data_IF_801688595705
#
_entry.id   IF_801688595705
#
_cell.length_a   1.000
_cell.length_b   1.000
_cell.length_c   1.000
_cell.angle_alpha   90.00
_cell.angle_beta   90.00
_cell.angle_gamma   90.00
#
_symmetry.space_group_name_H-M   'P 1'
#
loop_
_entity.id
_entity.type
_entity.pdbx_description
1 polymer ?
#
# COMPACT_ATOMS: atom_id res chain seq x y z
N UNK A 1 -81.87 -7.60 -79.62
CA UNK A 1 -81.31 -7.97 -78.70
C UNK A 1 -79.62 -7.25 -79.84
N UNK A 2 -78.43 -6.90 -79.00
CA UNK A 2 -77.73 -6.47 -79.35
C UNK A 2 -77.95 -5.17 -79.49
N UNK A 3 -76.53 -4.09 -79.68
CA UNK A 3 -75.50 -3.97 -78.30
C UNK A 3 -75.92 -2.37 -77.99
N UNK A 4 -75.57 -1.88 -76.99
CA UNK A 4 -75.06 -0.41 -76.78
C UNK A 4 -73.71 -0.61 -77.06
N UNK A 5 -73.51 0.76 -77.87
CA UNK A 5 -72.10 1.45 -78.01
C UNK A 5 -71.98 2.47 -77.46
N UNK A 6 -71.03 2.20 -75.89
CA UNK A 6 -70.84 3.60 -75.05
C UNK A 6 -69.52 4.20 -75.38
N UNK A 7 -69.55 5.37 -75.82
CA UNK A 7 -68.92 6.51 -75.70
C UNK A 7 -67.90 7.13 -74.48
N UNK A 8 -67.37 6.66 -73.91
CA UNK A 8 -66.35 6.54 -72.53
C UNK A 8 -65.88 8.09 -72.76
N UNK A 9 -65.93 9.18 -72.12
CA UNK A 9 -65.76 10.25 -71.92
C UNK A 9 -64.03 10.68 -71.67
N UNK A 10 -63.19 10.80 -72.06
CA UNK A 10 -61.52 11.30 -72.24
C UNK A 10 -61.60 11.88 -70.93
N UNK A 11 -60.46 10.80 -69.63
CA UNK A 11 -59.89 11.59 -68.94
C UNK A 11 -59.02 12.55 -69.34
N UNK A 12 -58.91 13.37 -69.15
CA UNK A 12 -57.88 14.40 -68.98
C UNK A 12 -57.17 14.50 -67.76
N UNK A 13 -56.26 14.03 -67.52
CA UNK A 13 -55.34 13.95 -66.42
C UNK A 13 -54.01 14.92 -67.00
N UNK A 14 -54.29 15.85 -66.39
CA UNK A 14 -53.21 17.27 -66.31
C UNK A 14 -51.89 16.61 -65.53
N UNK A 15 -50.91 16.39 -66.51
CA UNK A 15 -49.71 15.89 -65.98
C UNK A 15 -49.34 17.42 -65.18
N UNK A 16 -49.22 18.00 -64.43
CA UNK A 16 -48.52 19.26 -64.01
C UNK A 16 -46.58 18.46 -63.75
N UNK A 17 -46.40 19.21 -65.29
CA UNK A 17 -44.94 19.45 -65.42
C UNK A 17 -44.59 20.43 -64.11
N UNK A 18 -44.17 20.29 -63.15
CA UNK A 18 -43.71 21.18 -62.10
C UNK A 18 -42.34 22.22 -63.02
N UNK A 19 -42.26 23.89 -62.55
CA UNK A 19 -41.64 24.49 -63.40
C UNK A 19 -40.52 23.92 -62.97
N UNK A 20 -39.23 24.40 -64.21
CA UNK A 20 -38.16 23.55 -63.98
C UNK A 20 -37.44 24.17 -63.05
N UNK A 21 -37.96 26.01 -62.76
CA UNK A 21 -37.25 26.55 -61.67
C UNK A 21 -37.81 26.12 -60.70
N UNK A 22 -38.72 25.93 -60.61
CA UNK A 22 -39.14 25.29 -58.98
C UNK A 22 -38.64 23.80 -58.97
N UNK A 23 -37.85 22.87 -59.63
CA UNK A 23 -37.65 21.81 -59.01
C UNK A 23 -35.87 22.12 -59.02
N UNK A 24 -35.48 22.82 -59.71
CA UNK A 24 -33.88 23.41 -59.38
C UNK A 24 -34.12 24.25 -58.12
N UNK A 25 -34.83 24.78 -56.93
CA UNK A 25 -34.74 25.48 -56.31
C UNK A 25 -34.83 23.99 -54.96
N UNK A 26 -36.27 23.12 -55.32
CA UNK A 26 -35.99 22.31 -54.34
C UNK A 26 -34.85 21.40 -54.19
N UNK A 27 -34.06 21.30 -55.34
CA UNK A 27 -32.96 20.30 -55.24
C UNK A 27 -31.92 20.90 -54.43
N UNK A 28 -31.74 22.41 -55.06
CA UNK A 28 -30.46 23.53 -54.24
C UNK A 28 -30.89 23.34 -52.31
N UNK A 29 -32.44 23.50 -52.15
CA UNK A 29 -32.62 23.21 -50.78
C UNK A 29 -32.25 21.91 -50.28
N UNK A 30 -32.30 21.17 -51.05
CA UNK A 30 -32.04 19.68 -50.44
C UNK A 30 -30.69 19.30 -50.06
N UNK A 31 -29.58 19.43 -51.10
CA UNK A 31 -27.98 19.59 -51.29
C UNK A 31 -28.10 20.58 -50.05
N UNK A 32 -28.03 21.89 -49.75
CA UNK A 32 -28.11 22.78 -48.84
C UNK A 32 -28.65 22.08 -47.01
N UNK A 33 -29.70 21.47 -47.12
CA UNK A 33 -29.59 20.81 -45.94
C UNK A 33 -28.96 19.36 -45.70
N UNK A 34 -28.86 18.78 -46.53
CA UNK A 34 -27.98 17.19 -46.53
C UNK A 34 -26.70 17.81 -46.37
N UNK A 35 -25.95 19.11 -46.64
CA UNK A 35 -24.41 19.28 -46.26
C UNK A 35 -24.59 19.84 -45.26
N UNK A 36 -25.75 20.82 -44.74
CA UNK A 36 -25.60 21.00 -43.24
C UNK A 36 -26.00 20.11 -42.42
N UNK A 37 -26.84 18.68 -42.54
CA UNK A 37 -26.48 17.70 -41.94
C UNK A 37 -24.91 16.97 -41.82
N UNK A 38 -24.12 16.94 -42.49
CA UNK A 38 -23.43 15.78 -42.92
C UNK A 38 -22.30 17.25 -42.26
N UNK A 39 -22.32 18.18 -41.67
CA UNK A 39 -21.57 18.99 -41.19
C UNK A 39 -21.72 19.14 -39.46
N UNK A 40 -22.84 19.33 -39.79
CA UNK A 40 -23.12 18.99 -37.63
C UNK A 40 -23.06 17.99 -37.58
N UNK A 41 -22.85 16.68 -38.32
CA UNK A 41 -22.78 15.39 -37.99
C UNK A 41 -20.83 15.00 -37.74
N UNK A 42 -20.42 15.62 -38.46
CA UNK A 42 -18.68 15.80 -38.49
C UNK A 42 -18.54 16.24 -37.28
N UNK A 43 -19.08 17.24 -37.18
CA UNK A 43 -19.01 18.19 -35.84
C UNK A 43 -19.05 17.27 -34.65
N UNK A 44 -20.26 16.84 -34.67
CA UNK A 44 -20.90 15.71 -33.49
C UNK A 44 -19.74 14.65 -33.48
N UNK A 45 -19.21 14.25 -34.04
CA UNK A 45 -18.12 13.14 -34.36
C UNK A 45 -16.73 13.74 -34.32
N UNK A 46 -15.97 14.52 -34.23
CA UNK A 46 -15.37 15.32 -33.96
C UNK A 46 -14.77 15.79 -32.09
N UNK A 47 -16.16 16.15 -31.96
CA UNK A 47 -16.39 16.63 -30.70
C UNK A 47 -16.20 15.90 -29.46
N UNK A 48 -17.30 14.74 -29.77
CA UNK A 48 -17.22 13.22 -29.28
C UNK A 48 -15.35 12.48 -29.41
N UNK A 49 -14.80 12.05 -30.21
CA UNK A 49 -13.93 11.72 -30.65
C UNK A 49 -12.79 12.64 -29.69
N UNK A 50 -12.91 14.32 -29.74
CA UNK A 50 -12.01 14.67 -29.09
C UNK A 50 -11.89 14.22 -27.51
N UNK A 51 -13.36 14.42 -26.70
CA UNK A 51 -13.62 14.43 -25.39
C UNK A 51 -13.45 12.58 -25.29
N UNK A 52 -13.61 11.48 -26.08
CA UNK A 52 -12.58 10.77 -25.90
C UNK A 52 -11.18 10.72 -25.90
N UNK A 53 -10.46 11.20 -26.39
CA UNK A 53 -9.17 11.28 -26.57
C UNK A 53 -8.63 12.11 -24.97
N UNK A 54 -9.30 13.22 -24.72
CA UNK A 54 -8.60 13.36 -23.84
C UNK A 54 -9.23 12.63 -22.48
N UNK A 55 -10.44 11.92 -22.40
CA UNK A 55 -10.87 11.18 -21.19
C UNK A 55 -9.56 10.12 -21.05
N UNK A 56 -9.47 9.68 -22.27
CA UNK A 56 -8.25 8.22 -22.20
C UNK A 56 -7.06 8.89 -21.67
N UNK A 57 -6.49 9.81 -22.47
CA UNK A 57 -5.23 10.23 -21.53
C UNK A 57 -5.36 11.04 -20.30
N UNK A 58 -6.19 11.60 -19.72
CA UNK A 58 -6.17 11.64 -18.06
C UNK A 58 -6.34 10.45 -17.24
N UNK A 59 -7.02 9.59 -17.51
CA UNK A 59 -7.80 8.57 -16.80
C UNK A 59 -6.43 7.75 -16.87
N UNK A 60 -5.54 7.17 -18.27
CA UNK A 60 -4.55 6.46 -18.46
C UNK A 60 -3.20 7.09 -17.64
N UNK A 61 -3.18 7.97 -17.57
CA UNK A 61 -2.20 8.58 -17.31
C UNK A 61 -1.96 8.63 -15.21
N UNK A 62 -3.04 9.17 -14.94
CA UNK A 62 -3.75 8.94 -13.82
C UNK A 62 -2.98 7.41 -13.07
N UNK A 63 -3.84 6.74 -13.63
CA UNK A 63 -3.69 5.27 -13.15
C UNK A 63 -2.26 5.13 -13.28
N UNK A 64 -1.19 4.52 -14.61
CA UNK A 64 0.06 4.67 -14.63
C UNK A 64 0.82 5.42 -13.57
N UNK A 65 0.24 6.54 -13.01
CA UNK A 65 1.43 6.91 -12.35
C UNK A 65 0.85 6.59 -11.02
N UNK A 66 0.13 5.76 -10.39
CA UNK A 66 -0.71 5.79 -9.55
C UNK A 66 0.27 4.40 -8.79
N UNK A 67 0.20 3.68 -10.08
CA UNK A 67 0.90 1.88 -10.00
C UNK A 67 2.39 2.23 -10.02
N UNK A 68 3.24 3.47 -10.63
CA UNK A 68 4.45 3.24 -10.91
C UNK A 68 4.91 4.17 -8.92
N UNK A 69 3.79 4.92 -8.58
CA UNK A 69 4.01 5.39 -6.95
C UNK A 69 4.14 4.44 -6.12
N UNK A 70 3.18 3.54 -6.25
CA UNK A 70 3.07 2.28 -5.25
C UNK A 70 4.05 1.16 -5.75
N UNK A 71 4.33 1.22 -6.74
CA UNK A 71 6.32 0.08 -7.42
C UNK A 71 7.21 0.68 -6.47
N UNK A 72 7.45 2.02 -6.52
CA UNK A 72 8.48 3.16 -6.20
C UNK A 72 7.96 2.68 -4.73
N UNK A 73 7.59 3.01 -3.85
CA UNK A 73 7.62 2.60 -2.19
C UNK A 73 7.54 1.30 -2.01
N UNK A 74 7.97 0.35 -2.53
CA UNK A 74 7.84 -1.52 -1.75
C UNK A 74 9.05 -1.63 -2.55
N UNK A 75 9.98 -1.24 -2.74
CA UNK A 75 11.43 -1.25 -2.98
C UNK A 75 12.61 -1.47 -2.34
N UNK A 76 12.42 -0.72 -0.91
CA UNK A 76 13.04 0.10 0.05
C UNK A 76 13.20 -1.17 1.21
N UNK A 77 14.52 -1.52 1.22
CA UNK A 77 14.23 -2.31 2.86
C UNK A 77 15.41 -1.88 3.77
N UNK A 78 14.26 -1.71 5.41
CA UNK A 78 15.45 -1.32 5.92
C UNK A 78 15.73 -2.01 6.41
N UNK A 79 17.70 -1.38 7.15
CA UNK A 79 18.54 -2.19 8.13
C UNK A 79 18.07 -2.60 9.65
N UNK A 80 17.09 -1.88 10.20
CA UNK A 80 16.60 -2.30 11.41
C UNK A 80 15.19 -2.63 11.21
N UNK A 81 14.46 -4.23 11.81
CA UNK A 81 13.24 -4.66 12.10
C UNK A 81 12.14 -3.19 11.99
N UNK A 82 12.18 -2.69 13.06
CA UNK A 82 11.40 -1.63 13.86
C UNK A 82 11.37 -0.46 12.55
N UNK A 83 12.40 -0.30 12.09
CA UNK A 83 12.35 0.79 10.89
C UNK A 83 11.38 0.29 9.47
N UNK A 84 11.92 -0.91 9.43
CA UNK A 84 10.88 -1.79 8.51
C UNK A 84 9.35 -1.81 8.95
N UNK A 85 9.31 -1.90 10.00
CA UNK A 85 8.26 -1.85 10.58
C UNK A 85 7.07 -0.67 10.54
N UNK A 86 7.81 0.21 10.56
CA UNK A 86 7.34 2.09 10.42
C UNK A 86 7.32 2.49 9.08
N UNK A 87 8.00 1.69 8.35
CA UNK A 87 8.04 2.03 6.75
C UNK A 87 6.47 1.41 6.11
N UNK A 88 6.23 0.13 6.77
CA UNK A 88 5.39 -1.24 6.11
C UNK A 88 4.14 -0.14 6.51
N UNK A 89 3.92 0.64 7.74
CA UNK A 89 2.64 1.00 8.74
C UNK A 89 2.26 2.60 7.90
N UNK A 90 3.36 2.89 7.27
CA UNK A 90 3.27 4.09 6.60
C UNK A 90 3.09 4.11 5.40
N UNK A 91 3.42 2.88 4.97
CA UNK A 91 2.97 2.49 3.22
C UNK A 91 1.50 1.76 2.90
N UNK A 92 0.73 1.53 4.05
CA UNK A 92 -0.50 0.67 4.51
C UNK A 92 -1.05 2.19 4.07
N UNK A 93 -0.80 3.39 5.58
CA UNK A 93 -1.57 4.09 5.44
C UNK A 93 -1.83 5.11 4.22
N UNK A 94 -0.73 5.36 3.33
CA UNK A 94 -0.87 5.89 2.25
C UNK A 94 -2.00 5.21 0.88
N UNK A 95 -1.71 3.92 1.42
CA UNK A 95 -2.84 3.07 0.36
C UNK A 95 -4.25 3.44 0.61
N UNK A 96 -4.18 3.31 2.41
CA UNK A 96 -5.90 4.27 2.50
C UNK A 96 -6.07 5.42 1.62
N UNK A 97 -5.35 6.60 2.03
CA UNK A 97 -5.17 7.90 1.37
C UNK A 97 -5.98 7.75 0.28
N UNK A 98 -4.49 7.28 -0.48
CA UNK A 98 -4.86 6.72 -2.19
C UNK A 98 -6.00 6.79 -2.78
N UNK A 99 -7.06 5.57 -2.05
CA UNK A 99 -8.51 5.09 -1.81
C UNK A 99 -9.56 5.83 -1.67
N UNK A 100 -8.67 6.65 -0.52
CA UNK A 100 -10.36 7.75 0.05
C UNK A 100 -9.90 8.55 -1.57
N UNK A 101 -9.04 9.21 -2.02
CA UNK A 101 -8.82 10.01 -3.12
C UNK A 101 -9.35 9.92 -4.10
N UNK A 102 -9.58 8.26 -4.88
CA UNK A 102 -9.57 7.72 -5.92
C UNK A 102 -11.65 8.20 -6.06
N UNK A 103 -11.78 7.04 -4.71
CA UNK A 103 -13.16 7.02 -4.32
C UNK A 103 -13.68 8.58 -4.64
N UNK A 104 -12.90 9.60 -4.10
CA UNK A 104 -13.48 10.93 -3.58
C UNK A 104 -13.54 11.37 -5.15
N UNK A 105 -12.96 11.02 -6.24
CA UNK A 105 -12.96 11.70 -7.80
C UNK A 105 -14.05 10.83 -8.24
N UNK A 106 -14.31 10.13 -7.96
CA UNK A 106 -15.41 8.81 -8.28
C UNK A 106 -16.69 9.50 -7.85
N UNK A 107 -16.59 10.25 -6.77
CA UNK A 107 -18.17 10.53 -6.06
C UNK A 107 -18.73 9.76 -5.00
N UNK A 108 -17.91 8.17 -4.97
CA UNK A 108 -18.71 7.37 -4.33
C UNK A 108 -18.36 7.81 -2.03
N UNK A 109 -18.93 8.71 -2.03
CA UNK A 109 -18.92 9.02 -0.07
C UNK A 109 -18.75 7.68 0.82
N UNK A 110 -19.47 6.72 0.47
CA UNK A 110 -19.36 5.55 1.47
C UNK A 110 -17.62 5.25 1.45
N UNK A 111 -17.66 4.96 0.27
CA UNK A 111 -16.11 4.28 0.13
C UNK A 111 -15.01 5.51 0.48
N UNK A 112 -15.11 6.84 0.54
CA UNK A 112 -14.63 7.71 1.19
C UNK A 112 -14.45 7.65 2.60
N UNK A 113 -15.89 7.23 2.72
CA UNK A 113 -15.90 7.37 4.50
C UNK A 113 -15.07 6.33 5.25
N UNK A 114 -15.39 4.68 4.53
CA UNK A 114 -14.79 3.52 5.32
C UNK A 114 -13.72 3.58 4.55
N UNK A 115 -12.89 4.56 3.91
CA UNK A 115 -11.03 4.08 3.84
C UNK A 115 -10.61 5.12 4.86
N UNK A 116 -11.17 6.74 4.95
CA UNK A 116 -10.43 7.14 6.15
C UNK A 116 -10.67 6.50 7.40
N UNK A 117 -11.68 6.13 7.93
CA UNK A 117 -12.32 5.11 9.13
C UNK A 117 -10.80 4.55 9.30
N UNK A 118 -11.27 3.60 8.19
CA UNK A 118 -9.57 2.16 8.45
C UNK A 118 -8.97 3.32 8.34
N UNK A 119 -8.03 3.68 7.62
CA UNK A 119 -6.82 4.84 7.86
C UNK A 119 -6.24 5.64 9.33
N UNK A 120 -7.73 6.01 10.00
CA UNK A 120 -7.79 6.11 11.15
C UNK A 120 -7.25 5.16 12.44
N UNK A 121 -8.43 4.00 11.51
CA UNK A 121 -7.57 2.54 12.60
C UNK A 121 -6.72 1.94 12.70
N UNK A 122 -6.11 2.06 11.43
CA UNK A 122 -4.48 1.99 11.31
C UNK A 122 -3.50 3.00 12.41
N UNK A 123 -3.63 4.51 11.91
CA UNK A 123 -3.24 5.33 12.97
C UNK A 123 -2.98 4.93 14.37
N UNK A 124 -4.24 4.63 14.77
CA UNK A 124 -5.19 4.53 16.38
C UNK A 124 -4.07 3.34 16.78
N UNK A 125 -4.54 1.87 16.59
CA UNK A 125 -3.47 0.87 16.57
C UNK A 125 -1.71 1.04 16.71
N UNK A 126 -1.38 2.10 16.02
CA UNK A 126 -0.12 2.21 15.54
C UNK A 126 0.54 3.11 17.31
N UNK A 127 -0.71 3.99 16.98
CA UNK A 127 -0.11 5.30 18.42
C UNK A 127 0.13 4.00 19.52
N UNK A 128 -1.27 3.27 20.08
CA UNK A 128 -1.71 2.46 21.09
C UNK A 128 -0.24 1.22 21.86
N UNK A 129 0.52 0.95 20.65
CA UNK A 129 1.98 0.15 20.24
C UNK A 129 3.10 1.19 20.57
N UNK A 130 3.07 2.58 20.49
CA UNK A 130 4.05 3.37 20.71
C UNK A 130 4.98 3.34 22.03
N UNK A 131 4.19 3.33 22.45
CA UNK A 131 4.15 3.50 24.16
C UNK A 131 4.90 2.17 24.90
N UNK A 132 4.15 1.20 24.72
CA UNK A 132 4.77 -0.20 24.75
C UNK A 132 6.23 -0.98 24.00
N UNK A 133 6.23 -0.44 22.99
CA UNK A 133 7.77 -0.42 22.29
C UNK A 133 8.37 0.71 22.52
N UNK A 134 8.48 1.59 23.50
CA UNK A 134 9.18 2.44 23.99
C UNK A 134 9.44 2.23 25.39
N UNK A 135 8.85 1.15 26.01
CA UNK A 135 8.87 1.24 27.41
C UNK A 135 9.74 -0.25 27.64
N UNK A 136 9.32 -1.33 26.80
CA UNK A 136 9.81 -2.57 26.89
C UNK A 136 11.01 -2.58 26.20
N UNK A 137 11.89 -3.61 27.10
CA UNK A 137 13.39 -3.83 26.52
C UNK A 137 13.63 -4.52 25.28
N UNK A 138 12.22 -5.05 24.57
CA UNK A 138 12.43 -5.93 23.25
C UNK A 138 11.75 -5.12 22.41
N UNK A 139 11.21 -3.81 23.12
CA UNK A 139 10.88 -2.80 21.60
C UNK A 139 9.62 -3.30 20.43
N UNK A 140 9.53 -2.83 19.06
CA UNK A 140 8.34 -3.40 18.63
C UNK A 140 7.96 -5.14 18.33
N UNK A 141 9.29 -5.69 19.06
CA UNK A 141 9.03 -6.99 19.03
C UNK A 141 7.75 -7.66 20.19
N UNK A 142 7.51 -6.12 21.19
CA UNK A 142 6.89 -6.66 22.51
C UNK A 142 5.28 -6.41 21.51
N UNK A 143 5.16 -4.98 20.80
CA UNK A 143 4.23 -4.59 20.56
C UNK A 143 3.97 -5.74 18.78
N UNK A 144 4.21 -6.74 18.64
CA UNK A 144 3.96 -7.60 17.33
C UNK A 144 3.35 -8.75 18.36
N UNK A 145 3.92 -9.14 19.31
CA UNK A 145 3.22 -10.29 20.20
C UNK A 145 1.84 -9.80 21.22
N UNK A 146 2.22 -8.21 21.41
CA UNK A 146 1.00 -7.86 22.33
C UNK A 146 -0.69 -8.09 21.07
N UNK A 147 -0.04 -7.65 20.00
CA UNK A 147 -1.22 -7.61 18.74
C UNK A 147 -1.70 -9.11 18.24
N UNK A 148 -0.88 -9.74 18.45
CA UNK A 148 -0.68 -11.47 17.91
C UNK A 148 -1.96 -12.00 19.34
N UNK A 149 -1.92 -11.81 19.78
CA UNK A 149 -2.78 -12.32 21.12
C UNK A 149 -4.24 -11.88 20.86
N UNK A 150 -5.29 -12.72 20.22
CA UNK A 150 -6.41 -12.62 20.44
C UNK A 150 -7.30 -12.99 21.25
N UNK A 151 -6.39 -13.86 22.34
CA UNK A 151 -7.85 -14.66 23.29
C UNK A 151 -7.18 -14.03 24.37
N UNK A 152 -8.75 -14.11 25.29
CA UNK A 152 -8.55 -13.60 26.31
C UNK A 152 -8.99 -11.80 27.27
N UNK A 153 -10.25 -11.67 27.04
CA UNK A 153 -10.88 -10.60 27.56
C UNK A 153 -10.53 -9.26 28.29
N UNK A 154 -10.64 -8.00 27.75
CA UNK A 154 -11.56 -7.04 28.67
C UNK A 154 -11.41 -6.60 29.67
N UNK A 155 -9.90 -6.74 30.50
CA UNK A 155 -9.54 -5.61 31.58
C UNK A 155 -8.34 -5.48 32.12
N UNK A 156 -7.10 -5.86 31.31
CA UNK A 156 -5.53 -5.85 31.75
C UNK A 156 -4.83 -5.41 30.76
N UNK A 157 -4.29 -4.79 30.06
CA UNK A 157 -3.90 -4.09 29.53
C UNK A 157 -2.12 -4.05 29.95
N UNK A 158 -1.94 -3.98 30.58
CA UNK A 158 -0.29 -4.34 31.91
C UNK A 158 -0.14 -5.70 31.83
N UNK A 159 -0.89 -6.21 32.39
CA UNK A 159 -0.42 -7.67 32.40
C UNK A 159 -0.40 -8.54 30.78
N UNK A 160 -1.32 -7.79 29.66
CA UNK A 160 -0.94 -8.32 28.11
C UNK A 160 0.43 -7.56 27.82
N UNK A 161 1.03 -6.61 27.99
CA UNK A 161 1.94 -5.80 28.04
C UNK A 161 3.35 -7.18 28.68
N UNK A 162 3.19 -7.11 29.55
CA UNK A 162 4.06 -7.99 30.43
C UNK A 162 4.17 -9.83 29.92
N UNK A 163 2.85 -10.22 29.48
CA UNK A 163 3.30 -11.74 29.30
C UNK A 163 3.79 -11.29 27.91
N UNK A 164 3.29 -9.94 26.68
CA UNK A 164 3.88 -10.17 25.44
C UNK A 164 5.63 -9.92 25.58
N UNK A 165 6.11 -9.05 26.57
CA UNK A 165 7.77 -8.87 26.95
C UNK A 165 8.53 -10.01 27.03
N UNK A 166 7.51 -10.51 27.75
CA UNK A 166 8.40 -12.27 28.41
C UNK A 166 8.50 -13.43 27.34
N UNK A 167 7.16 -13.38 26.67
CA UNK A 167 7.02 -14.03 24.92
C UNK A 167 8.27 -13.27 23.85
N UNK A 168 8.57 -12.19 23.92
CA UNK A 168 9.60 -11.18 23.33
C UNK A 168 10.82 -11.61 23.34
N UNK A 169 10.75 -11.59 24.90
CA UNK A 169 12.36 -11.80 25.34
C UNK A 169 12.57 -13.33 25.32
N UNK A 170 11.85 -14.66 25.15
CA UNK A 170 12.28 -15.81 24.79
C UNK A 170 12.88 -16.12 23.69
N UNK A 171 12.02 -15.13 22.51
CA UNK A 171 12.38 -15.51 21.74
C UNK A 171 13.47 -15.10 20.74
N UNK A 172 13.81 -13.53 21.89
CA UNK A 172 15.57 -12.76 21.26
C UNK A 172 16.24 -13.51 21.93
N UNK A 173 15.99 -13.75 23.14
CA UNK A 173 17.42 -14.91 23.96
C UNK A 173 17.50 -16.24 23.48
N UNK A 174 16.31 -16.87 22.23
CA UNK A 174 16.47 -18.29 21.58
C UNK A 174 17.39 -17.86 20.70
N UNK A 175 16.98 -17.06 19.96
CA UNK A 175 17.74 -16.38 18.64
C UNK A 175 19.40 -15.98 19.01
N UNK A 176 19.59 -15.23 19.72
CA UNK A 176 20.80 -15.28 20.63
C UNK A 176 21.64 -16.38 20.55
N UNK A 177 21.16 -17.58 21.65
CA UNK A 177 21.61 -18.52 22.44
C UNK A 177 22.14 -19.63 20.88
N UNK A 178 20.84 -19.47 20.01
CA UNK A 178 21.17 -20.11 18.32
C UNK A 178 22.76 -19.67 17.45
N UNK A 179 22.74 -18.21 17.36
CA UNK A 179 24.09 -17.75 16.52
C UNK A 179 25.07 -17.81 17.76
N UNK A 180 25.01 -17.97 19.10
CA UNK A 180 26.17 -18.57 20.17
C UNK A 180 26.42 -19.71 19.78
N UNK A 181 26.03 -20.56 19.27
CA UNK A 181 26.15 -22.19 19.23
C UNK A 181 26.84 -22.97 17.73
N UNK A 182 26.25 -21.84 16.49
CA UNK A 182 26.94 -21.89 15.47
C UNK A 182 28.01 -21.36 15.42
N UNK A 183 28.36 -20.11 15.76
CA UNK A 183 30.02 -20.12 15.79
C UNK A 183 31.06 -20.53 16.96
N UNK A 184 30.01 -21.39 17.73
CA UNK A 184 31.56 -22.18 18.50
C UNK A 184 31.13 -23.44 17.56
N UNK A 185 30.41 -24.22 17.00
CA UNK A 185 30.73 -25.55 15.91
C UNK A 185 31.49 -25.37 14.97
N UNK A 186 31.95 -24.42 14.50
CA UNK A 186 33.01 -23.90 13.05
C UNK A 186 34.16 -23.91 13.22
N UNK A 187 35.27 -24.86 14.86
CA UNK A 187 36.25 -24.87 14.92
C UNK A 187 36.59 -25.55 16.76
N UNK A 188 36.50 -27.02 16.10
CA UNK A 188 37.05 -27.87 17.11
C UNK A 188 37.00 -29.33 16.37
N UNK A 189 37.60 -29.57 15.27
CA UNK A 189 38.22 -31.04 15.26
C UNK A 189 39.20 -30.87 16.29
N UNK A 190 39.16 -31.58 17.21
CA UNK A 190 39.87 -32.12 18.40
C UNK A 190 39.57 -33.52 18.63
N UNK A 191 39.95 -34.22 17.55
CA UNK A 191 40.75 -35.82 18.33
C UNK A 191 39.65 -36.20 18.97
N UNK A 192 39.25 -37.86 18.72
CA UNK A 192 39.26 -38.39 19.84
C UNK A 192 40.49 -38.84 20.23
N UNK A 193 40.38 -39.30 21.68
CA UNK A 193 41.16 -39.48 22.27
C UNK A 193 40.58 -40.41 23.99
N UNK A 194 40.23 -41.65 23.28
CA UNK A 194 39.60 -42.57 23.98
C UNK A 194 40.93 -43.06 24.79
N UNK A 195 41.00 -43.02 26.07
CA UNK A 195 41.53 -44.02 26.92
C UNK A 195 40.30 -44.41 27.91
N UNK A 196 40.80 -45.79 28.16
CA UNK A 196 39.53 -46.84 29.34
C UNK A 196 39.73 -46.81 30.92
N UNK A 197 39.02 -47.20 31.58
CA UNK A 197 39.01 -47.39 32.99
C UNK A 197 40.28 -47.24 33.92
N UNK A 198 40.54 -46.76 35.29
CA UNK A 198 40.52 -47.34 36.17
C UNK A 198 39.96 -46.62 37.99
N UNK A 199 39.50 -47.47 38.49
CA UNK A 199 38.63 -47.41 39.68
C UNK A 199 39.31 -47.11 40.53
N UNK A 200 39.14 -46.11 41.68
CA UNK A 200 39.80 -46.45 43.35
C UNK A 200 39.14 -44.57 43.82
N UNK A 201 38.05 -44.96 44.64
CA UNK A 201 37.94 -44.52 45.94
C UNK A 201 38.33 -43.79 46.92
N UNK A 202 37.65 -43.54 47.49
CA UNK A 202 37.49 -42.85 49.19
C UNK A 202 37.80 -41.00 49.28
N UNK A 203 36.57 -40.83 49.95
CA UNK A 203 36.44 -39.49 50.50
C UNK A 203 37.81 -38.72 51.10
N UNK A 204 36.70 -37.52 51.13
CA UNK A 204 36.93 -36.57 52.69
C UNK A 204 36.28 -35.32 52.12
N UNK A 205 35.56 -34.91 53.37
CA UNK A 205 34.96 -33.44 53.36
C UNK A 205 35.53 -32.31 53.65
N UNK A 206 34.70 -31.01 53.34
CA UNK A 206 35.75 -30.25 53.81
C UNK A 206 34.56 -28.54 53.09
N UNK A 207 34.09 -28.18 53.89
CA UNK A 207 34.02 -26.69 54.04
C UNK A 207 34.18 -25.66 53.27
N UNK A 208 33.27 -24.83 52.54
CA UNK A 208 32.88 -23.45 52.72
C UNK A 208 33.92 -22.73 52.35
N UNK A 209 34.27 -21.86 51.18
CA UNK A 209 34.29 -20.72 51.13
C UNK A 209 34.21 -19.77 49.64
N UNK A 210 33.20 -18.52 50.41
CA UNK A 210 32.86 -17.87 49.02
C UNK A 210 33.56 -17.46 48.30
N UNK A 211 33.65 -17.00 47.02
CA UNK A 211 34.45 -16.05 46.66
C UNK A 211 34.08 -15.38 45.16
N UNK A 212 33.00 -14.28 45.26
CA UNK A 212 32.67 -13.56 44.32
C UNK A 212 33.95 -12.86 43.03
N UNK A 213 33.80 -13.02 42.08
CA UNK A 213 35.05 -12.47 41.23
C UNK A 213 34.70 -11.03 41.52
N UNK A 214 35.49 -9.76 41.62
CA UNK A 214 35.58 -8.35 41.08
C UNK A 214 35.14 -8.44 39.59
N UNK A 215 34.03 -7.19 39.58
CA UNK A 215 33.76 -6.86 38.06
C UNK A 215 34.91 -5.97 37.68
N UNK A 216 35.91 -6.75 36.54
CA UNK A 216 36.78 -5.37 35.84
C UNK A 216 35.91 -4.34 35.51
N UNK A 217 35.96 -2.92 35.89
CA UNK A 217 35.31 -1.72 35.03
C UNK A 217 35.94 -1.55 33.51
N UNK A 218 35.39 -1.98 32.44
CA UNK A 218 36.55 -1.81 31.38
C UNK A 218 36.27 -0.39 31.01
N UNK A 219 37.13 0.17 30.54
CA UNK A 219 37.67 1.12 29.94
C UNK A 219 36.73 2.43 29.52
N UNK A 220 36.14 3.30 29.87
CA UNK A 220 35.57 4.17 29.59
C UNK A 220 35.90 5.10 28.37
N UNK A 221 35.52 5.33 27.38
CA UNK A 221 35.93 5.99 26.40
C UNK A 221 35.99 7.17 26.51
N UNK A 222 37.42 8.15 26.57
CA UNK A 222 36.94 9.51 26.44
C UNK A 222 36.12 9.90 25.49
N UNK A 223 35.33 10.92 25.90
CA UNK A 223 34.66 11.90 25.24
C UNK A 223 35.58 13.10 24.69
N UNK A 224 36.78 13.44 23.86
CA UNK A 224 37.60 14.55 23.59
C UNK A 224 36.65 15.97 22.66
N UNK A 225 36.37 16.86 23.08
CA UNK A 225 35.57 17.69 22.57
C UNK A 225 35.93 18.24 21.51
N UNK A 226 35.84 19.63 21.14
CA UNK A 226 34.36 20.05 20.43
C UNK A 226 34.69 20.29 18.90
N UNK A 227 33.21 20.42 18.20
CA UNK A 227 33.60 21.42 16.95
C UNK A 227 32.15 22.18 16.88
N UNK A 228 32.30 23.07 16.95
CA UNK A 228 31.55 24.59 16.52
C UNK A 228 30.74 24.35 14.80
N UNK A 229 30.00 24.26 14.51
CA UNK A 229 29.40 24.84 13.47
C UNK A 229 27.91 25.72 13.64
N UNK A 230 27.75 26.90 14.20
CA UNK A 230 27.10 28.43 14.25
C UNK A 230 26.95 28.36 12.52
N UNK A 231 26.30 28.08 11.71
CA UNK A 231 25.65 29.39 10.54
C UNK A 231 24.80 29.55 10.44
N UNK A 232 23.97 30.54 9.83
CA UNK A 232 22.76 31.16 9.91
C UNK A 232 21.51 31.65 9.05
N UNK A 233 20.78 32.15 9.01
CA UNK A 233 20.35 32.59 8.17
C UNK A 233 19.22 32.32 6.71
N UNK A 234 17.92 33.28 6.68
CA UNK A 234 17.41 33.52 5.76
C UNK A 234 16.60 32.25 4.53
N UNK A 235 15.69 32.64 4.46
CA UNK A 235 15.10 32.96 3.61
C UNK A 235 13.28 32.48 3.49
N UNK A 236 12.48 33.84 3.30
CA UNK A 236 11.22 33.60 3.00
C UNK A 236 9.97 33.18 3.54
#
# INVERSE_FOLDING_TARGET
MSDSEEARARSSRSDGVLDPSVAAAIQSAVSESMGSLADNLTKVIESKLSDFAKRFSEENSSSVDQAVKRARREQYTCKRKGNQQQLDHSLQVMDKLDEASDALKQKLYEKVKFALESGTELVSKRVKGIKPADESGCGWATVNEYLSDELASDSDDEKRIYRAERRAGRKTNKKRRRVRSDEKGSGSFSVFRAASSSRFSSKDLASRSDARPARRLGPCFKISSPFFLVIPALFL
#
